data_IF_562253413476
#
_entry.id   IF_562253413476
#
_cell.length_a   1.000
_cell.length_b   1.000
_cell.length_c   1.000
_cell.angle_alpha   90.00
_cell.angle_beta   90.00
_cell.angle_gamma   90.00
#
_symmetry.space_group_name_H-M   'P 1'
#
loop_
_entity.id
_entity.type
_entity.pdbx_description
1 polymer ?
#
# COMPACT_ATOMS: atom_id res chain seq x y z
N UNK A 1 4.95 3.77 23.96
CA UNK A 1 6.45 4.00 24.18
C UNK A 1 6.42 4.87 22.74
N UNK A 2 5.68 5.83 22.18
CA UNK A 2 5.96 6.81 21.24
C UNK A 2 7.45 6.11 20.33
N UNK A 3 7.82 4.89 20.27
CA UNK A 3 9.11 4.93 18.68
C UNK A 3 7.91 4.56 17.04
N UNK A 4 8.84 4.87 16.46
CA UNK A 4 8.60 4.34 14.97
C UNK A 4 8.30 2.95 14.61
N UNK A 5 7.62 2.56 13.52
CA UNK A 5 7.25 1.92 13.06
C UNK A 5 8.09 1.29 12.23
N UNK A 6 9.13 2.37 11.55
CA UNK A 6 10.19 2.20 10.47
C UNK A 6 11.30 2.98 11.10
N UNK A 7 12.61 3.02 10.83
CA UNK A 7 14.06 3.58 11.05
C UNK A 7 14.05 4.61 9.42
N UNK A 8 15.22 3.94 8.67
CA UNK A 8 15.56 4.41 7.15
C UNK A 8 14.47 4.13 6.51
N UNK A 9 14.24 2.52 6.72
CA UNK A 9 13.84 1.53 5.29
C UNK A 9 12.19 2.04 4.76
N UNK A 10 10.99 3.17 5.51
CA UNK A 10 9.72 3.47 5.20
C UNK A 10 8.94 2.18 6.15
N UNK A 11 7.27 2.42 5.50
CA UNK A 11 6.62 0.90 5.79
C UNK A 11 6.71 -0.04 4.14
N UNK A 12 6.75 0.69 3.13
CA UNK A 12 6.29 -0.51 2.04
C UNK A 12 5.22 -1.40 2.10
N UNK A 13 4.84 -2.19 1.96
CA UNK A 13 3.65 -3.50 1.90
C UNK A 13 4.06 -3.84 3.19
N UNK A 14 4.65 -4.61 3.56
CA UNK A 14 5.34 -5.59 5.30
C UNK A 14 4.87 -4.73 6.49
N UNK A 15 4.99 -3.43 6.13
CA UNK A 15 4.84 -2.37 7.44
C UNK A 15 3.16 -1.89 7.33
N UNK A 16 2.38 -1.94 6.00
CA UNK A 16 1.09 -0.75 6.09
C UNK A 16 0.42 -1.42 6.63
N UNK A 17 0.32 -2.82 7.47
CA UNK A 17 -0.91 -3.09 8.26
C UNK A 17 -0.88 -2.66 10.34
N UNK A 18 0.53 -1.92 10.28
CA UNK A 18 0.82 -1.09 11.07
C UNK A 18 0.85 0.44 10.86
N UNK A 19 0.56 0.47 10.13
CA UNK A 19 -0.20 1.92 9.80
C UNK A 19 -1.54 2.46 10.89
N UNK A 20 -2.38 2.10 10.85
CA UNK A 20 -3.08 2.29 12.46
C UNK A 20 -2.29 2.47 14.02
N UNK A 21 -1.56 1.69 14.28
CA UNK A 21 -0.83 1.63 15.42
C UNK A 21 0.31 2.93 15.63
N UNK A 22 0.21 3.55 14.33
CA UNK A 22 1.46 4.35 14.54
C UNK A 22 0.36 6.18 14.16
N UNK A 23 -0.45 6.13 13.09
CA UNK A 23 -0.91 7.18 13.05
C UNK A 23 -2.34 7.15 13.58
N UNK A 24 -3.20 8.39 13.50
CA UNK A 24 -4.32 8.65 13.75
C UNK A 24 -5.35 8.20 12.48
N UNK A 25 -6.36 8.31 12.76
CA UNK A 25 -7.40 8.52 11.43
C UNK A 25 -7.48 9.47 10.73
N UNK A 26 -7.06 10.50 11.42
CA UNK A 26 -7.04 11.84 10.67
C UNK A 26 -5.78 11.82 9.88
N UNK A 27 -4.48 11.71 10.28
CA UNK A 27 -3.41 11.34 9.59
C UNK A 27 -3.63 11.18 8.33
N UNK A 28 -4.20 9.61 8.52
CA UNK A 28 -4.38 8.69 7.29
C UNK A 28 -4.80 9.21 6.33
N UNK A 29 -6.15 9.61 6.43
CA UNK A 29 -7.22 10.18 5.57
C UNK A 29 -6.39 11.25 5.05
N UNK A 30 -5.44 12.25 5.70
CA UNK A 30 -4.72 13.34 5.43
C UNK A 30 -3.68 13.22 3.96
N UNK A 31 -3.12 11.90 4.35
CA UNK A 31 -2.41 11.38 3.79
C UNK A 31 -3.02 10.50 2.44
N UNK A 32 -4.34 10.05 2.52
CA UNK A 32 -4.72 9.57 1.67
C UNK A 32 -4.91 10.74 0.51
N UNK A 33 -5.56 12.02 0.99
CA UNK A 33 -6.27 12.96 0.04
C UNK A 33 -5.07 13.90 -0.75
N UNK A 34 -3.40 13.46 0.02
CA UNK A 34 -2.48 13.71 -0.98
C UNK A 34 -2.15 12.94 -1.99
N UNK A 35 -2.59 11.58 -2.00
CA UNK A 35 -2.20 10.78 -2.57
C UNK A 35 -3.37 10.63 -3.67
N UNK A 36 -4.70 10.99 -3.31
CA UNK A 36 -5.40 11.21 -4.83
C UNK A 36 -5.36 12.58 -5.39
N UNK A 37 -4.67 13.69 -4.25
CA UNK A 37 -4.39 14.42 -5.60
C UNK A 37 -3.35 14.30 -6.59
N UNK A 38 -2.33 13.54 -6.44
CA UNK A 38 -1.39 13.08 -7.04
C UNK A 38 -1.50 12.16 -8.13
N UNK A 39 -2.24 10.95 -7.84
CA UNK A 39 -2.38 9.79 -8.33
C UNK A 39 -3.76 8.98 -8.75
N UNK A 40 -4.96 10.58 -9.49
CA UNK A 40 -6.23 9.94 -9.51
C UNK A 40 -6.28 8.63 -10.32
N UNK A 41 -6.09 7.94 -10.86
CA UNK A 41 -5.87 6.71 -11.65
C UNK A 41 -5.11 5.52 -10.38
N UNK A 42 -4.55 6.16 -9.87
CA UNK A 42 -4.24 4.78 -8.73
C UNK A 42 -2.62 3.94 -9.42
N UNK A 43 -2.03 4.63 -10.42
CA UNK A 43 -1.31 3.60 -10.77
C UNK A 43 0.32 3.42 -10.24
N UNK A 44 0.70 4.29 -9.17
CA UNK A 44 1.87 4.71 -8.63
C UNK A 44 1.91 3.75 -7.28
N UNK A 45 2.15 2.57 -7.50
CA UNK A 45 2.65 1.83 -6.16
C UNK A 45 1.12 0.92 -5.93
N UNK A 46 0.31 0.04 -6.30
CA UNK A 46 -1.16 -0.30 -6.33
C UNK A 46 -0.66 -1.25 -4.76
N UNK A 47 -1.62 -0.96 -4.06
CA UNK A 47 -1.70 -2.13 -2.54
C UNK A 47 -0.31 -1.85 -1.56
N UNK A 48 0.06 -0.83 -1.69
CA UNK A 48 1.23 -0.32 -0.77
C UNK A 48 1.26 0.90 -0.16
N UNK A 49 2.26 0.83 1.12
CA UNK A 49 1.76 2.04 2.18
C UNK A 49 0.71 2.09 2.94
N UNK A 50 -0.68 2.17 2.17
CA UNK A 50 -2.40 1.93 3.06
C UNK A 50 -2.76 0.65 3.11
N UNK A 51 -3.07 0.22 4.75
CA UNK A 51 -4.44 -0.72 4.57
C UNK A 51 -5.56 -0.52 3.56
N UNK A 52 -5.88 -1.29 2.89
CA UNK A 52 -7.22 -1.49 1.97
C UNK A 52 -7.96 -2.13 2.79
N UNK A 53 -9.39 -1.75 2.49
CA UNK A 53 -10.08 -1.15 1.53
C UNK A 53 -9.76 0.72 2.25
N UNK A 54 -9.39 1.63 1.80
CA UNK A 54 -9.76 3.37 1.81
C UNK A 54 -9.95 4.69 1.24
N UNK A 55 -10.02 3.89 -0.10
CA UNK A 55 -10.95 4.95 -1.05
C UNK A 55 -9.72 6.06 -1.57
N UNK A 56 -9.93 6.25 -2.71
CA UNK A 56 -10.54 6.69 -3.76
C UNK A 56 -9.69 5.83 -5.14
N UNK A 57 -10.57 4.87 -5.73
CA UNK A 57 -10.08 4.52 -7.31
C UNK A 57 -9.55 3.10 -6.76
N UNK A 58 -9.71 2.31 -5.45
CA UNK A 58 -9.99 1.01 -5.64
C UNK A 58 -10.38 0.50 -6.08
N UNK A 59 -10.53 -0.28 -7.97
CA UNK A 59 -10.71 -1.34 -8.71
C UNK A 59 -10.40 -2.46 -8.08
N UNK A 60 -10.73 -2.79 -7.31
CA UNK A 60 -10.07 -4.68 -7.44
C UNK A 60 -10.12 -4.93 -8.49
N UNK A 61 -9.49 -4.77 -9.36
CA UNK A 61 -9.53 -5.31 -11.06
C UNK A 61 -8.08 -5.30 -12.00
N UNK A 62 -6.70 -5.77 -11.85
CA UNK A 62 -5.99 -6.17 -12.90
C UNK A 62 -4.53 -6.83 -11.62
N UNK A 63 -4.35 -7.81 -11.39
CA UNK A 63 -3.57 -8.39 -11.11
C UNK A 63 -3.88 -9.45 -9.46
N UNK A 64 -4.97 -9.75 -9.62
CA UNK A 64 -5.60 -10.98 -8.74
C UNK A 64 -4.75 -11.91 -9.50
N UNK A 65 -3.84 -12.74 -9.14
CA UNK A 65 -2.95 -13.88 -9.98
C UNK A 65 -1.18 -13.49 -9.60
N UNK A 66 -0.87 -14.81 -9.52
CA UNK A 66 0.44 -14.71 -9.78
C UNK A 66 0.90 -14.47 -11.32
N UNK A 67 2.30 -13.32 -10.93
CA UNK A 67 2.70 -13.07 -12.53
C UNK A 67 2.79 -13.96 -13.36
N UNK A 68 2.71 -13.81 -14.90
CA UNK A 68 3.13 -15.04 -16.08
C UNK A 68 4.38 -15.84 -15.25
N UNK A 69 5.32 -14.80 -15.05
CA UNK A 69 6.73 -15.46 -14.70
C UNK A 69 6.64 -16.45 -13.66
N UNK A 70 5.76 -16.61 -12.80
CA UNK A 70 5.88 -17.21 -11.37
C UNK A 70 4.72 -18.34 -12.28
N UNK A 71 4.15 -18.22 -13.00
CA UNK A 71 3.10 -19.23 -13.40
C UNK A 71 3.96 -20.34 -14.62
N UNK A 72 4.56 -19.16 -15.31
CA UNK A 72 5.68 -20.66 -16.10
C UNK A 72 6.56 -21.09 -15.40
N UNK A 73 7.18 -20.46 -13.92
CA UNK A 73 7.89 -21.31 -13.22
C UNK A 73 9.44 -20.31 -13.46
N UNK A 74 9.20 -19.28 -13.74
CA UNK A 74 10.67 -18.68 -14.74
C UNK A 74 10.40 -17.80 -13.07
N UNK A 75 10.19 -17.67 -12.37
CA UNK A 75 10.02 -16.66 -11.25
C UNK A 75 9.38 -17.34 -9.91
N UNK A 76 10.33 -17.62 -8.70
CA UNK A 76 9.65 -17.49 -7.43
C UNK A 76 8.73 -16.43 -6.73
N UNK A 77 7.77 -16.82 -6.08
CA UNK A 77 6.85 -15.74 -5.14
C UNK A 77 7.25 -16.17 -4.06
N UNK A 78 7.88 -14.67 -3.91
CA UNK A 78 8.50 -14.42 -2.13
C UNK A 78 7.10 -13.84 -1.43
#
# INVERSE_FOLDING_TARGET
HGGSITGEHGVGSDKAPFMAQMFTADDLDTMQLVRCALDPDGIANPGKIFPTPRLCGERPGRGQGPHPLVVSGEAELF
#
